data_IF_181872966327
#
_entry.id   IF_181872966327
#
_cell.length_a   1.000
_cell.length_b   1.000
_cell.length_c   1.000
_cell.angle_alpha   90.00
_cell.angle_beta   90.00
_cell.angle_gamma   90.00
#
_symmetry.space_group_name_H-M   'P 1'
#
loop_
_entity.id
_entity.type
_entity.pdbx_description
1 polymer ?
#
# COMPACT_ATOMS: atom_id res chain seq x y z
N UNK A 1 -9.16 14.84 25.05
CA UNK A 1 -8.65 14.70 26.06
C UNK A 1 -7.51 14.65 26.46
N UNK A 2 -6.63 15.01 26.98
CA UNK A 2 -5.48 14.71 27.31
C UNK A 2 -5.33 13.75 28.28
N UNK A 3 -4.70 12.36 27.78
CA UNK A 3 -4.94 12.02 29.46
C UNK A 3 -3.14 11.38 30.12
N UNK A 4 -3.13 11.52 31.09
CA UNK A 4 -1.83 11.08 31.36
C UNK A 4 -1.69 9.83 31.77
N UNK A 5 -0.52 9.16 30.82
CA UNK A 5 -0.23 7.71 30.49
C UNK A 5 0.95 7.25 31.69
N UNK A 6 1.12 6.66 32.56
CA UNK A 6 2.45 6.07 33.03
C UNK A 6 2.13 4.52 33.51
N UNK A 7 3.48 4.11 33.96
CA UNK A 7 3.24 3.20 34.68
C UNK A 7 2.91 3.53 36.06
N UNK A 8 2.24 2.39 36.78
CA UNK A 8 1.46 2.41 38.34
C UNK A 8 2.03 0.98 39.03
N UNK A 9 2.03 1.01 39.72
CA UNK A 9 2.23 0.29 41.35
C UNK A 9 0.73 -1.12 41.23
N UNK A 10 1.36 -1.95 41.41
CA UNK A 10 0.19 -3.03 41.40
C UNK A 10 -1.36 -2.38 42.87
N UNK A 11 -0.43 -1.67 44.20
CA UNK A 11 -1.04 -0.89 44.74
C UNK A 11 -2.42 0.03 44.33
N UNK A 12 -1.85 1.05 43.38
CA UNK A 12 -2.79 2.01 42.46
C UNK A 12 -3.82 1.20 41.52
N UNK A 13 -3.41 0.10 40.69
CA UNK A 13 -4.52 -0.42 40.34
C UNK A 13 -5.80 -1.12 41.10
N UNK A 14 -5.20 -2.06 41.69
CA UNK A 14 -6.04 -3.05 42.66
C UNK A 14 -7.37 -2.22 43.11
N UNK A 15 -7.96 -0.58 43.07
CA UNK A 15 -8.95 -0.39 43.27
C UNK A 15 -10.04 -0.36 42.01
N UNK A 16 -9.48 0.29 41.43
CA UNK A 16 -10.37 0.17 39.97
C UNK A 16 -10.49 -1.48 39.04
N UNK A 17 -9.37 -2.06 39.63
CA UNK A 17 -9.50 -3.80 38.73
C UNK A 17 -11.02 -4.39 39.80
N UNK A 18 -10.85 -4.42 40.81
CA UNK A 18 -11.89 -4.50 42.08
C UNK A 18 -13.43 -4.19 41.72
N UNK A 19 -13.64 -2.57 41.43
CA UNK A 19 -14.69 -2.09 41.49
C UNK A 19 -15.35 -2.54 39.97
N UNK A 20 -14.42 -2.40 39.25
CA UNK A 20 -15.31 -2.70 37.44
C UNK A 20 -14.91 -4.40 37.14
N UNK A 21 -13.57 -5.33 37.89
CA UNK A 21 -13.69 -6.42 37.05
C UNK A 21 -14.36 -7.71 37.83
N UNK A 22 -14.17 -7.65 39.70
CA UNK A 22 -14.98 -8.01 40.41
C UNK A 22 -15.37 -7.25 41.21
N UNK A 23 -16.97 -6.66 40.99
CA UNK A 23 -17.42 -6.02 42.31
C UNK A 23 -17.75 -6.55 43.58
N UNK A 24 -18.14 -6.10 44.21
CA UNK A 24 -18.28 -6.77 45.35
C UNK A 24 -17.03 -7.47 46.27
N UNK A 25 -15.67 -7.81 45.71
CA UNK A 25 -14.74 -8.14 46.00
C UNK A 25 -13.51 -6.81 46.57
N UNK A 26 -12.96 -7.48 47.22
CA UNK A 26 -12.54 -5.94 48.43
C UNK A 26 -10.72 -6.09 47.15
N UNK A 27 -9.94 -4.60 47.31
CA UNK A 27 -8.67 -4.61 46.25
C UNK A 27 -7.57 -6.00 46.40
N UNK A 28 -7.55 -6.30 48.04
CA UNK A 28 -6.56 -7.65 48.02
C UNK A 28 -6.55 -8.77 47.37
N UNK A 29 -7.90 -8.55 47.53
CA UNK A 29 -8.75 -10.22 46.47
C UNK A 29 -8.42 -10.40 45.10
N UNK A 30 -8.04 -8.87 44.44
CA UNK A 30 -8.19 -8.75 43.12
C UNK A 30 -6.73 -8.86 42.56
N UNK A 31 -5.95 -9.64 43.07
CA UNK A 31 -4.20 -9.73 42.74
C UNK A 31 -4.17 -11.39 42.76
N UNK A 32 -4.30 -11.02 41.31
CA UNK A 32 -3.56 -12.56 40.39
C UNK A 32 -1.90 -13.17 40.20
N UNK A 33 -1.93 -14.31 40.61
CA UNK A 33 -0.58 -14.77 40.50
C UNK A 33 0.33 -14.11 39.18
N UNK A 34 -0.22 -13.94 37.92
CA UNK A 34 0.37 -13.04 37.07
C UNK A 34 0.77 -12.03 37.44
N UNK A 35 0.19 -11.50 38.46
CA UNK A 35 0.91 -10.04 38.61
C UNK A 35 2.42 -9.92 39.48
N UNK A 36 2.49 -10.83 40.35
CA UNK A 36 4.06 -11.43 40.87
C UNK A 36 4.51 -12.11 40.46
N UNK A 37 4.55 -12.30 38.41
CA UNK A 37 5.68 -12.67 37.82
C UNK A 37 6.60 -11.77 38.24
N UNK A 38 7.95 -12.28 37.22
CA UNK A 38 8.97 -11.82 36.70
C UNK A 38 8.65 -10.46 35.63
N UNK A 39 9.13 -9.53 35.73
CA UNK A 39 9.18 -8.63 34.42
C UNK A 39 7.26 -8.12 34.37
N UNK A 40 6.39 -8.49 35.35
CA UNK A 40 5.31 -7.80 35.42
C UNK A 40 5.35 -6.43 35.17
N UNK A 41 4.72 -5.85 34.68
CA UNK A 41 3.87 -4.90 34.94
C UNK A 41 2.53 -3.66 34.57
N UNK A 42 2.13 -2.83 35.43
CA UNK A 42 0.96 -2.21 34.48
C UNK A 42 1.18 -0.45 34.31
N UNK A 43 -0.26 -0.59 33.78
CA UNK A 43 -0.08 0.89 33.38
C UNK A 43 -1.74 1.78 33.84
N UNK A 44 -1.63 2.76 33.70
CA UNK A 44 -2.55 3.42 34.26
C UNK A 44 -2.85 4.69 33.45
N UNK A 45 -3.97 4.76 32.53
CA UNK A 45 -4.37 6.34 32.33
C UNK A 45 -5.29 6.65 33.45
N UNK A 46 -4.79 8.69 33.19
CA UNK A 46 -4.96 9.83 34.24
C UNK A 46 -5.85 10.56 33.87
N UNK A 47 -7.58 10.89 34.30
CA UNK A 47 -7.84 12.57 33.76
C UNK A 47 -7.75 13.45 35.25
N UNK A 48 -6.68 14.39 34.77
CA UNK A 48 -5.61 15.21 36.28
C UNK A 48 -5.40 14.07 37.02
N UNK A 49 -5.85 13.64 38.37
CA UNK A 49 -5.66 12.88 39.46
C UNK A 49 -6.34 11.38 39.05
N UNK A 50 -7.25 11.53 38.68
CA UNK A 50 -8.06 10.33 38.88
C UNK A 50 -7.68 9.11 37.88
N UNK A 51 -7.08 8.16 38.43
CA UNK A 51 -7.21 7.05 37.21
C UNK A 51 -8.07 6.55 37.18
N UNK A 52 -8.48 6.20 36.05
CA UNK A 52 -9.82 6.34 34.80
C UNK A 52 -9.68 5.10 34.36
N UNK A 53 -8.43 4.41 33.79
CA UNK A 53 -8.42 3.09 33.44
C UNK A 53 -6.76 2.47 33.52
N UNK A 54 -6.79 0.94 33.60
CA UNK A 54 -5.69 -0.08 33.99
C UNK A 54 -5.74 -0.70 32.99
N UNK A 55 -4.20 -1.54 32.86
CA UNK A 55 -4.01 -2.68 32.17
C UNK A 55 -2.75 -3.41 32.70
N UNK A 56 -3.19 -4.73 32.94
CA UNK A 56 -1.55 -5.17 33.60
C UNK A 56 -0.78 -6.33 32.07
N UNK A 57 0.05 -6.19 32.04
CA UNK A 57 0.95 -6.93 31.60
C UNK A 57 2.04 -7.60 32.04
N UNK A 58 2.31 -9.24 30.94
CA UNK A 58 3.42 -10.08 31.66
C UNK A 58 3.77 -10.66 30.36
N UNK A 59 4.63 -11.50 30.43
CA UNK A 59 5.52 -12.46 29.75
C UNK A 59 4.80 -13.59 29.64
N UNK A 60 4.31 -13.66 28.63
CA UNK A 60 3.55 -15.39 28.14
C UNK A 60 3.84 -15.67 26.68
N UNK A 61 4.31 -16.82 26.51
CA UNK A 61 4.39 -17.09 25.24
C UNK A 61 2.67 -17.88 25.08
N UNK A 62 1.96 -17.78 24.00
CA UNK A 62 0.96 -18.38 23.16
C UNK A 62 1.08 -19.74 22.17
N UNK A 63 0.88 -21.28 22.80
CA UNK A 63 1.21 -22.14 22.21
C UNK A 63 1.40 -22.81 20.81
N UNK A 64 0.44 -22.18 19.88
CA UNK A 64 0.41 -22.01 18.35
C UNK A 64 1.20 -20.82 17.67
N UNK A 65 2.07 -20.17 18.83
CA UNK A 65 2.37 -18.83 18.43
C UNK A 65 3.86 -18.46 18.51
N UNK A 66 4.54 -18.85 17.36
CA UNK A 66 6.25 -18.32 17.34
C UNK A 66 6.21 -16.89 17.77
N UNK A 67 7.60 -17.04 18.33
CA UNK A 67 8.11 -15.58 19.09
C UNK A 67 8.08 -15.82 20.21
N UNK A 68 8.42 -14.53 20.76
CA UNK A 68 8.49 -13.75 22.29
C UNK A 68 6.90 -13.22 22.08
N UNK A 69 6.00 -13.90 23.48
CA UNK A 69 5.04 -12.92 23.64
C UNK A 69 4.74 -12.53 24.72
N UNK A 70 3.96 -11.35 24.84
CA UNK A 70 3.36 -10.74 26.46
C UNK A 70 1.70 -10.94 26.19
N UNK A 71 1.38 -11.38 27.21
CA UNK A 71 0.05 -11.09 27.56
C UNK A 71 -0.65 -10.10 28.59
N UNK A 72 -1.55 -9.72 27.89
CA UNK A 72 -2.67 -8.18 28.48
C UNK A 72 -3.73 -8.90 29.22
N UNK A 73 -3.72 -8.28 29.93
CA UNK A 73 -4.89 -9.13 31.62
C UNK A 73 -5.36 -8.21 32.17
N UNK A 74 -6.43 -7.85 32.65
CA UNK A 74 -7.08 -6.99 33.70
C UNK A 74 -7.52 -5.57 32.86
N UNK A 75 -7.51 -5.20 31.68
CA UNK A 75 -7.87 -4.48 31.19
C UNK A 75 -9.57 -3.99 31.55
N UNK A 76 -9.42 -2.41 32.49
CA UNK A 76 -10.74 -2.43 33.03
C UNK A 76 -10.65 -0.77 32.62
N UNK A 77 -11.48 -0.03 32.46
CA UNK A 77 -11.97 1.94 32.17
C UNK A 77 -13.27 1.77 32.88
N UNK A 78 -13.07 3.24 33.85
CA UNK A 78 -14.08 3.05 34.84
C UNK A 78 -15.40 3.89 33.73
N UNK A 79 -16.71 3.36 34.33
CA UNK A 79 -18.33 3.34 33.70
C UNK A 79 -18.13 5.03 32.72
N UNK A 80 -17.94 5.80 33.87
CA UNK A 80 -17.94 7.37 33.19
C UNK A 80 -17.15 7.60 32.00
N UNK A 81 -15.95 6.78 31.31
CA UNK A 81 -15.29 6.91 30.73
C UNK A 81 -15.19 5.96 29.82
N UNK A 82 -16.10 4.84 29.28
CA UNK A 82 -16.22 4.05 28.68
C UNK A 82 -16.89 5.18 27.56
N UNK A 83 -16.26 4.61 26.20
CA UNK A 83 -16.68 5.13 24.19
C UNK A 83 -16.08 6.50 24.22
N UNK A 84 -15.54 6.66 25.67
CA UNK A 84 -14.73 8.13 25.39
C UNK A 84 -13.40 7.72 24.64
N UNK A 85 -13.02 6.73 24.03
CA UNK A 85 -11.25 6.66 23.57
C UNK A 85 -10.63 6.00 24.42
N UNK A 86 -10.54 6.45 25.82
CA UNK A 86 -9.65 5.95 26.87
C UNK A 86 -9.34 4.93 26.55
N UNK A 87 -9.91 3.34 26.35
CA UNK A 87 -9.01 2.17 26.26
C UNK A 87 -8.46 2.06 24.95
N UNK A 88 -8.51 2.74 24.20
CA UNK A 88 -7.65 2.68 22.92
C UNK A 88 -6.41 3.24 23.36
N UNK A 89 -6.58 4.32 24.19
CA UNK A 89 -5.58 5.39 24.30
C UNK A 89 -4.48 4.42 25.19
N UNK A 90 -4.91 3.84 26.29
CA UNK A 90 -4.59 2.97 27.36
C UNK A 90 -3.45 1.76 26.55
N UNK A 91 -4.46 1.01 25.84
CA UNK A 91 -3.88 -0.21 24.63
C UNK A 91 -3.17 0.60 23.78
N UNK A 92 -2.85 1.22 23.24
CA UNK A 92 -1.85 1.82 22.22
C UNK A 92 -0.71 2.06 22.93
N UNK A 93 -0.60 2.85 23.89
CA UNK A 93 0.42 3.06 25.13
C UNK A 93 1.06 1.40 25.56
N UNK A 94 -0.12 1.05 25.66
CA UNK A 94 0.65 -0.53 26.08
C UNK A 94 1.41 -1.36 25.22
N UNK A 95 0.84 -1.25 23.89
CA UNK A 95 1.80 -1.74 22.67
C UNK A 95 3.05 -1.15 22.48
N UNK A 96 3.35 0.20 22.74
CA UNK A 96 4.29 1.04 22.69
C UNK A 96 5.54 0.66 23.75
N UNK A 97 4.90 0.51 25.14
CA UNK A 97 5.92 -0.34 26.18
C UNK A 97 6.40 -1.39 25.55
N UNK A 98 5.40 -2.53 25.65
CA UNK A 98 5.52 -3.82 25.16
C UNK A 98 6.69 -3.87 23.71
N UNK A 99 6.60 -3.18 22.95
CA UNK A 99 7.40 -3.08 22.09
C UNK A 99 8.95 -2.62 22.26
N UNK A 100 8.89 -2.07 23.66
CA UNK A 100 9.96 -1.96 23.95
C UNK A 100 10.74 -3.00 24.26
N UNK A 101 10.30 -3.98 24.89
CA UNK A 101 10.57 -5.58 25.24
C UNK A 101 10.85 -6.42 24.32
N UNK A 102 10.95 -6.15 23.00
CA UNK A 102 11.96 -7.13 21.90
C UNK A 102 10.61 -8.14 21.95
N UNK A 103 9.35 -7.61 21.70
CA UNK A 103 8.26 -8.72 21.95
C UNK A 103 7.84 -8.88 20.45
N UNK A 104 7.38 -10.07 19.82
CA UNK A 104 6.80 -10.16 18.70
C UNK A 104 5.31 -10.34 17.99
N UNK A 105 4.48 -11.02 19.48
CA UNK A 105 3.13 -10.57 19.79
C UNK A 105 2.36 -10.35 20.83
N UNK A 106 1.48 -9.81 20.97
CA UNK A 106 0.86 -9.60 21.82
C UNK A 106 -0.49 -10.70 21.85
N UNK A 107 -0.99 -11.19 22.77
CA UNK A 107 -1.74 -12.01 23.12
C UNK A 107 -3.30 -12.00 24.35
N UNK A 108 -4.46 -12.00 24.46
CA UNK A 108 -5.23 -12.36 25.48
C UNK A 108 -6.55 -13.10 25.53
N UNK A 109 -7.11 -13.58 26.73
CA UNK A 109 -8.59 -13.62 26.36
C UNK A 109 -9.56 -12.50 26.33
N UNK A 110 -10.24 -12.39 25.15
CA UNK A 110 -11.22 -10.87 25.70
C UNK A 110 -12.79 -12.01 25.33
N UNK A 111 -13.39 -10.72 26.27
CA UNK A 111 -14.95 -11.61 26.41
C UNK A 111 -15.70 -11.00 25.00
N UNK A 112 -16.27 -11.80 24.60
CA UNK A 112 -17.30 -11.96 23.63
C UNK A 112 -17.66 -10.29 23.06
N UNK A 113 -18.33 -9.64 24.41
CA UNK A 113 -18.58 -8.22 24.31
C UNK A 113 -17.90 -7.41 24.26
N UNK A 114 -16.64 -7.79 24.22
CA UNK A 114 -15.18 -6.69 23.48
C UNK A 114 -14.65 -7.18 22.28
N UNK A 115 -15.17 -8.51 21.80
CA UNK A 115 -14.18 -8.53 20.78
C UNK A 115 -14.20 -7.62 19.74
N UNK A 116 -15.47 -6.61 19.26
CA UNK A 116 -15.34 -5.53 18.26
C UNK A 116 -14.50 -4.54 19.05
N UNK A 117 -14.02 -4.25 20.05
CA UNK A 117 -13.09 -3.38 20.66
C UNK A 117 -11.73 -3.63 19.97
N UNK A 118 -11.44 -5.13 20.02
CA UNK A 118 -9.99 -5.06 19.95
C UNK A 118 -10.31 -5.43 18.48
N UNK A 119 -10.89 -5.86 17.61
CA UNK A 119 -10.54 -5.89 16.37
C UNK A 119 -10.55 -4.47 15.33
N UNK A 120 -11.14 -3.78 15.96
CA UNK A 120 -10.78 -2.16 15.67
C UNK A 120 -9.58 -1.54 16.01
N UNK A 121 -9.03 -2.13 17.15
CA UNK A 121 -7.34 -2.06 17.34
C UNK A 121 -6.43 -3.02 16.74
N UNK A 122 -7.04 -3.22 15.81
CA UNK A 122 -5.72 -4.61 15.18
C UNK A 122 -5.50 -5.36 15.37
N UNK A 123 -6.14 -6.34 16.44
CA UNK A 123 -6.08 -7.39 17.06
C UNK A 123 -7.37 -8.58 16.02
N UNK A 124 -6.82 -9.82 16.21
CA UNK A 124 -7.26 -11.02 15.39
C UNK A 124 -7.80 -11.86 16.13
N UNK A 125 -8.96 -12.72 16.07
CA UNK A 125 -9.41 -14.22 17.10
C UNK A 125 -8.57 -15.08 16.52
N UNK A 126 -8.32 -16.13 17.08
CA UNK A 126 -7.22 -17.29 16.96
C UNK A 126 -7.46 -18.36 17.64
N UNK A 127 -9.12 -18.30 18.53
CA UNK A 127 -9.68 -19.18 18.82
C UNK A 127 -11.11 -19.24 18.40
N UNK A 128 -11.79 -20.64 18.40
CA UNK A 128 -13.09 -20.71 18.69
C UNK A 128 -13.77 -19.84 20.29
N UNK A 129 -15.13 -19.77 20.15
CA UNK A 129 -15.18 -19.31 21.17
C UNK A 129 -15.15 -20.67 22.65
N UNK A 130 -14.83 -19.83 23.70
CA UNK A 130 -15.15 -20.84 24.82
C UNK A 130 -15.64 -20.06 25.73
N UNK A 131 -16.13 -20.86 26.98
CA UNK A 131 -16.18 -20.45 28.24
C UNK A 131 -15.02 -19.96 29.36
N UNK A 132 -15.20 -19.44 29.83
CA UNK A 132 -14.72 -18.66 31.19
C UNK A 132 -15.28 -19.12 32.26
N UNK A 133 -15.49 -20.52 33.39
CA UNK A 133 -16.54 -20.24 34.42
C UNK A 133 -16.55 -19.05 35.87
N UNK A 134 -17.30 -18.37 35.21
CA UNK A 134 -17.87 -17.35 36.35
C UNK A 134 -17.72 -16.29 35.68
N UNK A 135 -17.13 -16.01 34.46
CA UNK A 135 -16.95 -14.93 33.70
C UNK A 135 -17.23 -14.50 32.31
N UNK A 136 -17.81 -15.96 31.50
CA UNK A 136 -18.69 -16.23 30.78
C UNK A 136 -17.74 -16.14 29.51
N UNK A 137 -18.62 -16.03 28.33
CA UNK A 137 -17.64 -16.39 26.79
C UNK A 137 -16.76 -15.83 26.80
N UNK A 138 -15.49 -15.87 25.94
CA UNK A 138 -14.12 -15.19 25.37
C UNK A 138 -13.89 -15.87 24.28
N UNK A 139 -12.90 -15.10 23.54
CA UNK A 139 -12.02 -15.49 22.64
C UNK A 139 -10.51 -15.14 22.94
N UNK A 140 -9.62 -16.53 22.51
CA UNK A 140 -8.31 -15.94 22.22
C UNK A 140 -7.74 -14.88 21.05
N UNK A 141 -7.57 -13.81 21.43
CA UNK A 141 -6.97 -12.58 20.58
C UNK A 141 -5.32 -12.28 20.60
N UNK A 142 -4.95 -11.73 19.42
CA UNK A 142 -3.65 -11.56 19.00
C UNK A 142 -3.54 -10.15 18.44
N UNK A 143 -2.45 -10.08 18.28
CA UNK A 143 -1.38 -8.85 17.50
C UNK A 143 -0.26 -8.96 17.48
N UNK A 144 0.19 -9.03 16.28
CA UNK A 144 1.77 -8.49 16.03
C UNK A 144 2.36 -7.59 16.57
N UNK A 145 3.37 -7.94 17.12
CA UNK A 145 3.79 -6.16 17.64
C UNK A 145 5.21 -6.43 16.75
N UNK A 146 6.03 -5.29 15.55
CA UNK A 146 7.18 -5.22 15.16
C UNK A 146 7.73 -4.39 15.86
N UNK A 147 8.96 -4.63 17.36
CA UNK A 147 9.69 -3.55 18.00
C UNK A 147 10.28 -2.33 17.40
N UNK A 148 10.55 -1.56 17.47
CA UNK A 148 10.49 -0.30 17.07
C UNK A 148 12.56 -0.56 16.87
N UNK A 149 13.09 -0.49 16.24
CA UNK A 149 14.54 -0.87 15.82
C UNK A 149 14.63 -2.09 15.73
N UNK A 150 13.55 -3.16 15.94
CA UNK A 150 13.65 -4.68 15.50
C UNK A 150 12.89 -4.88 14.21
N UNK A 151 13.19 -3.64 13.11
CA UNK A 151 12.32 -4.13 11.82
C UNK A 151 13.13 -5.27 11.65
N UNK A 152 12.85 -6.80 11.30
CA UNK A 152 13.19 -7.89 10.53
C UNK A 152 14.42 -6.98 10.12
N UNK A 153 15.94 -7.53 9.70
CA UNK A 153 16.55 -7.55 8.99
C UNK A 153 16.01 -7.58 7.06
N UNK A 154 15.03 -6.18 7.19
CA UNK A 154 14.50 -6.19 5.94
C UNK A 154 15.15 -6.31 4.70
N UNK A 155 16.50 -5.72 5.03
CA UNK A 155 17.34 -5.55 3.97
C UNK A 155 17.97 -7.07 3.96
N UNK A 156 17.74 -8.29 4.59
CA UNK A 156 18.28 -9.17 4.70
C UNK A 156 16.90 -10.71 4.07
N UNK A 157 15.71 -10.04 4.03
CA UNK A 157 14.85 -10.91 3.33
C UNK A 157 15.38 -11.56 2.36
N UNK A 158 15.27 -12.73 2.55
CA UNK A 158 15.72 -13.85 1.42
C UNK A 158 14.46 -13.65 0.45
N UNK A 159 14.73 -13.31 -0.72
CA UNK A 159 13.66 -13.69 -2.32
C UNK A 159 13.49 -15.41 -2.70
N UNK A 160 13.92 -16.21 -2.33
CA UNK A 160 14.10 -17.97 -1.95
C UNK A 160 12.88 -18.01 -0.87
N UNK A 161 12.46 -17.29 0.56
CA UNK A 161 11.11 -17.20 1.42
C UNK A 161 9.54 -16.72 0.73
N UNK A 162 10.02 -16.53 -0.29
CA UNK A 162 9.08 -15.95 -1.38
C UNK A 162 8.59 -16.42 -2.40
N UNK A 163 9.48 -17.75 -2.59
CA UNK A 163 9.70 -18.62 -4.11
C UNK A 163 8.29 -19.62 -3.99
N UNK A 164 7.45 -19.71 -4.84
CA UNK A 164 6.72 -21.37 -4.86
C UNK A 164 6.70 -21.75 -6.12
N UNK A 165 6.12 -22.52 -6.45
CA UNK A 165 5.73 -22.89 -7.42
C UNK A 165 4.61 -22.85 -8.42
N UNK A 166 4.68 -21.87 -9.15
CA UNK A 166 3.82 -21.36 -10.28
C UNK A 166 3.56 -22.22 -11.87
N UNK A 167 2.93 -23.01 -12.04
CA UNK A 167 2.53 -23.77 -13.24
C UNK A 167 2.38 -22.67 -13.89
N UNK A 168 3.04 -22.88 -15.12
CA UNK A 168 2.98 -21.92 -16.56
C UNK A 168 1.36 -21.70 -17.10
N UNK A 169 0.98 -22.69 -17.08
CA UNK A 169 -0.98 -22.94 -17.18
C UNK A 169 -1.54 -22.42 -16.46
N UNK A 170 -1.03 -21.60 -15.43
CA UNK A 170 -2.00 -20.93 -14.42
C UNK A 170 -1.77 -19.11 -14.63
N UNK A 171 -0.29 -18.97 -15.55
CA UNK A 171 -0.38 -17.94 -15.56
C UNK A 171 -1.81 -17.32 -17.22
N UNK A 172 -2.20 -16.20 -16.54
CA UNK A 172 -3.11 -15.83 -17.74
C UNK A 172 -2.49 -15.05 -18.84
N UNK A 173 -2.44 -14.79 -19.94
CA UNK A 173 -2.29 -14.00 -21.23
C UNK A 173 -3.00 -13.62 -21.92
N UNK A 174 -4.31 -13.62 -21.70
CA UNK A 174 -5.27 -12.39 -22.14
C UNK A 174 -5.93 -12.76 -20.55
N UNK A 175 -6.85 -11.39 -20.25
CA UNK A 175 -8.12 -11.32 -19.67
C UNK A 175 -8.95 -12.05 -20.27
N UNK A 176 -10.27 -12.17 -18.98
CA UNK A 176 -11.52 -12.96 -19.21
C UNK A 176 -12.07 -12.00 -20.40
N UNK A 177 -12.40 -12.20 -21.07
CA UNK A 177 -13.84 -10.64 -21.73
C UNK A 177 -14.76 -10.13 -20.74
N UNK A 178 -15.50 -11.13 -19.46
CA UNK A 178 -16.00 -10.46 -18.66
C UNK A 178 -14.96 -10.46 -17.59
N UNK A 179 -14.76 -9.20 -17.01
CA UNK A 179 -13.49 -9.06 -16.22
C UNK A 179 -14.10 -9.38 -14.99
N UNK A 180 -15.14 -8.80 -14.36
CA UNK A 180 -15.61 -8.96 -13.23
C UNK A 180 -16.23 -10.87 -12.83
N UNK A 181 -16.21 -11.46 -13.92
CA UNK A 181 -16.32 -12.81 -13.99
C UNK A 181 -15.51 -13.58 -13.33
N UNK A 182 -13.81 -12.85 -12.94
CA UNK A 182 -13.08 -13.56 -12.62
C UNK A 182 -13.43 -13.85 -10.96
N UNK A 183 -12.17 -14.91 -10.47
CA UNK A 183 -11.75 -14.99 -9.82
C UNK A 183 -11.70 -14.38 -8.62
N UNK A 184 -12.03 -14.25 -7.33
CA UNK A 184 -12.18 -13.18 -6.34
C UNK A 184 -11.43 -14.53 -5.24
N UNK A 185 -9.97 -14.00 -4.80
CA UNK A 185 -9.79 -14.48 -3.31
C UNK A 185 -9.96 -13.22 -2.21
N UNK A 186 -10.62 -14.84 -0.89
CA UNK A 186 -11.00 -13.65 -0.56
C UNK A 186 -9.90 -14.18 0.88
N UNK A 187 -9.29 -13.85 1.66
CA UNK A 187 -8.45 -14.06 2.63
C UNK A 187 -8.71 -13.27 3.90
N UNK A 188 -9.24 -13.94 5.38
CA UNK A 188 -9.63 -13.13 6.53
C UNK A 188 -8.97 -14.03 7.45
N UNK A 189 -7.76 -13.81 8.13
CA UNK A 189 -7.59 -14.24 8.99
C UNK A 189 -7.24 -15.71 9.20
N UNK A 190 -6.92 -15.94 7.73
CA UNK A 190 -6.31 -17.54 7.83
C UNK A 190 -7.55 -18.35 7.34
N UNK A 191 -8.51 -17.60 7.25
CA UNK A 191 -9.39 -18.38 6.48
C UNK A 191 -9.56 -18.14 4.81
N UNK A 192 -9.54 -19.08 3.79
CA UNK A 192 -9.41 -18.55 2.49
C UNK A 192 -11.04 -19.52 1.90
N UNK A 193 -11.40 -18.52 1.15
CA UNK A 193 -12.30 -18.37 0.08
C UNK A 193 -12.67 -18.11 -0.91
N UNK A 194 -13.27 -18.28 -1.57
CA UNK A 194 -13.26 -17.64 -3.31
C UNK A 194 -14.42 -17.17 -3.68
N UNK A 195 -14.58 -16.42 -4.46
CA UNK A 195 -15.90 -16.19 -5.10
C UNK A 195 -15.52 -15.33 -6.08
N UNK A 196 -16.75 -14.88 -6.98
CA UNK A 196 -16.63 -13.70 -8.15
C UNK A 196 -16.33 -12.64 -7.80
N UNK A 197 -15.54 -11.79 -8.75
CA UNK A 197 -14.72 -9.91 -8.55
C UNK A 197 -16.08 -9.44 -8.68
N UNK A 198 -17.40 -9.93 -9.38
CA UNK A 198 -18.23 -9.02 -9.34
C UNK A 198 -19.40 -9.03 -8.43
N UNK A 199 -18.88 -9.82 -7.35
CA UNK A 199 -19.27 -9.98 -5.90
C UNK A 199 -18.53 -9.07 -4.73
N UNK A 200 -17.66 -8.15 -5.50
CA UNK A 200 -16.62 -7.11 -4.22
C UNK A 200 -17.56 -6.18 -3.75
N UNK A 201 -18.61 -5.78 -4.09
CA UNK A 201 -19.31 -5.47 -3.65
C UNK A 201 -20.42 -5.60 -2.26
N UNK A 202 -20.20 -7.14 -1.57
CA UNK A 202 -20.88 -7.23 -0.81
C UNK A 202 -19.73 -7.19 0.27
N UNK A 203 -18.80 -7.17 0.08
CA UNK A 203 -17.26 -7.77 0.90
C UNK A 203 -17.11 -6.07 1.20
N UNK A 204 -17.33 -4.92 0.42
CA UNK A 204 -16.86 -3.34 0.66
C UNK A 204 -18.01 -3.11 1.39
N UNK A 205 -17.59 -2.10 2.69
CA UNK A 205 -18.37 -1.69 3.63
C UNK A 205 -18.59 -0.08 3.20
N UNK A 206 -19.84 0.47 3.71
CA UNK A 206 -20.49 1.70 2.88
C UNK A 206 -19.88 2.83 2.92
N UNK A 207 -18.76 2.48 4.21
CA UNK A 207 -18.31 3.67 4.66
C UNK A 207 -16.77 4.24 4.21
N UNK A 208 -16.70 3.12 3.40
CA UNK A 208 -15.46 2.46 3.21
C UNK A 208 -14.93 3.52 2.13
N UNK A 209 -13.46 4.31 1.65
CA UNK A 209 -13.34 5.09 0.87
C UNK A 209 -12.34 4.05 0.09
N UNK A 210 -12.20 4.00 -1.39
CA UNK A 210 -11.56 3.23 -2.27
C UNK A 210 -10.52 4.01 -3.39
N UNK A 211 -9.79 4.42 -3.20
CA UNK A 211 -8.30 4.43 -3.53
C UNK A 211 -7.76 3.72 -4.55
N UNK A 212 -8.10 4.30 -5.75
CA UNK A 212 -7.75 3.83 -7.29
C UNK A 212 -6.37 4.39 -7.89
N UNK A 213 -5.50 3.75 -8.95
CA UNK A 213 -4.53 4.70 -9.55
C UNK A 213 -5.47 4.79 -10.97
N UNK A 214 -5.51 6.10 -11.21
CA UNK A 214 -5.82 6.58 -12.74
C UNK A 214 -5.01 6.53 -13.70
N UNK A 215 -4.26 6.70 -13.65
CA UNK A 215 -2.38 6.23 -14.73
C UNK A 215 -3.52 5.46 -15.97
N UNK A 216 -2.92 6.35 -16.98
CA UNK A 216 -3.52 5.27 -18.27
C UNK A 216 -2.04 5.05 -18.76
N UNK A 217 -2.24 4.02 -19.51
CA UNK A 217 -1.10 2.94 -20.13
C UNK A 217 -0.88 4.11 -21.49
N UNK A 218 0.62 4.62 -22.21
CA UNK A 218 0.66 5.19 -23.54
C UNK A 218 0.96 3.76 -24.30
N UNK A 219 0.77 3.72 -25.32
CA UNK A 219 1.31 2.94 -26.37
C UNK A 219 3.02 3.30 -26.57
N UNK A 220 3.78 3.00 -25.88
CA UNK A 220 5.07 3.76 -26.00
C UNK A 220 5.86 2.60 -26.17
N UNK A 221 6.09 1.51 -27.48
CA UNK A 221 7.09 0.71 -27.66
C UNK A 221 6.78 0.86 -28.95
N UNK A 222 7.85 1.46 -29.75
CA UNK A 222 7.75 1.67 -31.09
C UNK A 222 8.86 0.06 -31.56
N UNK A 223 8.53 -0.21 -32.55
CA UNK A 223 8.89 -0.90 -33.75
C UNK A 223 9.66 -1.06 -34.69
N UNK A 224 10.81 -0.59 -35.16
CA UNK A 224 11.50 -0.01 -36.24
C UNK A 224 12.06 -0.99 -37.52
N UNK A 225 11.90 -1.35 -38.28
CA UNK A 225 12.71 -2.39 -38.73
C UNK A 225 14.26 -1.84 -39.42
N UNK A 226 15.15 -2.33 -39.08
CA UNK A 226 16.43 -2.32 -39.29
C UNK A 226 16.75 -3.29 -41.05
N UNK A 227 17.63 -3.14 -41.80
CA UNK A 227 17.47 -4.35 -42.64
C UNK A 227 17.75 -5.71 -42.51
N UNK A 228 18.40 -6.37 -41.23
CA UNK A 228 18.25 -7.33 -40.86
C UNK A 228 17.36 -8.44 -39.88
N UNK A 229 16.78 -7.03 -38.79
CA UNK A 229 16.07 -7.17 -38.24
C UNK A 229 15.15 -6.42 -37.28
N UNK A 230 13.95 -6.20 -36.46
CA UNK A 230 13.17 -5.49 -35.67
C UNK A 230 14.03 -4.56 -34.48
N UNK A 231 14.22 -4.10 -34.74
CA UNK A 231 14.62 -3.00 -33.27
C UNK A 231 13.40 -2.55 -32.36
N UNK A 232 13.50 -2.88 -31.01
CA UNK A 232 12.62 -2.64 -30.59
C UNK A 232 13.09 -1.12 -29.46
N UNK A 233 11.94 -0.26 -29.09
CA UNK A 233 12.60 1.03 -28.67
C UNK A 233 11.39 1.19 -27.22
N UNK A 234 11.92 1.10 -26.32
CA UNK A 234 10.16 0.96 -25.16
C UNK A 234 10.89 2.61 -24.21
N UNK A 235 9.78 3.34 -24.56
CA UNK A 235 9.92 4.50 -23.67
C UNK A 235 9.30 4.52 -22.09
N UNK A 236 10.10 4.73 -21.36
CA UNK A 236 10.60 4.48 -19.82
C UNK A 236 9.68 5.86 -19.49
N UNK A 237 10.55 6.84 -19.67
CA UNK A 237 10.25 8.30 -18.93
C UNK A 237 10.47 9.18 -19.64
N UNK A 238 9.98 10.39 -19.64
CA UNK A 238 10.53 11.73 -20.16
C UNK A 238 11.74 11.97 -19.92
N UNK A 239 13.01 12.45 -20.47
CA UNK A 239 14.24 12.85 -20.04
C UNK A 239 14.31 14.28 -19.13
N UNK A 240 13.73 15.11 -19.76
CA UNK A 240 13.97 16.74 -19.27
C UNK A 240 12.86 17.38 -18.64
N UNK A 241 11.50 16.82 -18.69
CA UNK A 241 10.79 17.44 -18.19
C UNK A 241 9.37 16.09 -17.66
N UNK A 242 9.59 16.04 -16.27
CA UNK A 242 8.62 15.20 -15.57
C UNK A 242 7.11 15.56 -15.53
N UNK A 243 7.13 16.38 -16.63
CA UNK A 243 5.26 17.02 -16.52
C UNK A 243 4.97 16.26 -17.85
N UNK A 244 4.52 15.07 -18.05
CA UNK A 244 3.50 14.20 -19.23
C UNK A 244 3.09 14.63 -20.28
N UNK A 245 2.14 15.79 -19.47
CA UNK A 245 1.05 16.34 -20.57
C UNK A 245 2.06 17.18 -21.23
N UNK A 246 3.04 18.03 -20.53
CA UNK A 246 3.76 19.04 -21.37
C UNK A 246 4.77 18.41 -22.32
N UNK A 247 5.16 17.20 -22.40
CA UNK A 247 5.71 16.39 -22.93
C UNK A 247 5.19 15.23 -24.08
N UNK A 248 3.89 15.01 -23.83
CA UNK A 248 3.13 14.60 -24.73
C UNK A 248 2.41 14.98 -25.79
N UNK A 249 2.30 17.02 -25.46
CA UNK A 249 1.67 17.43 -26.82
C UNK A 249 2.69 18.70 -27.23
N UNK A 250 4.12 18.00 -27.22
CA UNK A 250 5.41 18.73 -28.30
C UNK A 250 4.43 17.79 -29.82
N UNK A 251 4.65 18.76 -30.97
CA UNK A 251 5.07 18.90 -31.89
C UNK A 251 6.10 18.02 -33.50
N UNK A 252 7.25 17.83 -32.14
CA UNK A 252 8.87 17.25 -32.55
C UNK A 252 9.73 17.34 -31.40
N UNK A 253 10.68 16.72 -31.65
CA UNK A 253 11.94 17.02 -30.78
C UNK A 253 11.55 16.00 -29.21
N UNK A 254 11.01 15.21 -29.05
CA UNK A 254 10.91 14.78 -27.41
C UNK A 254 12.05 13.70 -27.42
N UNK A 255 12.31 13.51 -26.19
CA UNK A 255 13.82 12.85 -25.34
C UNK A 255 12.80 12.24 -24.12
N UNK A 256 13.35 10.72 -24.44
CA UNK A 256 12.42 10.06 -23.31
C UNK A 256 13.90 9.03 -22.91
N UNK A 257 14.00 8.69 -21.92
CA UNK A 257 14.65 7.50 -21.16
C UNK A 257 13.98 6.23 -22.49
N UNK A 258 14.88 5.32 -22.84
CA UNK A 258 14.02 3.92 -23.36
C UNK A 258 14.93 2.80 -23.02
N UNK A 259 14.56 1.41 -22.69
CA UNK A 259 14.96 0.48 -23.22
C UNK A 259 14.84 0.37 -24.82
N UNK A 260 16.03 -0.71 -25.26
CA UNK A 260 16.38 -0.60 -26.15
C UNK A 260 16.87 -2.30 -26.74
N UNK A 261 15.31 -2.86 -27.10
CA UNK A 261 15.51 -4.66 -27.48
C UNK A 261 16.58 -4.62 -29.03
N UNK A 262 17.10 -5.37 -29.00
CA UNK A 262 17.70 -6.06 -30.41
C UNK A 262 18.78 -4.64 -30.73
N UNK A 263 19.57 -3.93 -29.95
CA UNK A 263 20.62 -2.94 -29.98
C UNK A 263 21.40 -2.51 -31.34
N UNK A 264 22.39 -4.23 -31.30
CA UNK A 264 23.46 -4.36 -31.94
C UNK A 264 22.64 -4.39 -33.44
N UNK A 265 21.55 -4.60 -33.67
CA UNK A 265 21.35 -3.79 -35.64
C UNK A 265 20.81 -2.11 -35.47
N UNK A 266 20.37 -1.68 -34.44
CA UNK A 266 20.23 -0.42 -34.88
C UNK A 266 22.19 0.46 -34.89
N UNK A 267 22.69 0.47 -36.50
CA UNK A 267 24.05 0.61 -35.98
C UNK A 267 23.81 2.04 -36.86
N UNK A 268 22.99 3.16 -37.77
CA UNK A 268 23.33 4.30 -37.61
C UNK A 268 22.83 4.56 -36.59
N UNK A 269 22.99 6.48 -37.13
CA UNK A 269 22.58 7.46 -36.06
C UNK A 269 21.20 7.62 -35.72
N UNK A 270 20.30 7.38 -36.97
CA UNK A 270 18.58 7.43 -37.12
C UNK A 270 18.47 6.14 -37.37
N UNK A 271 17.33 5.52 -36.68
CA UNK A 271 16.76 4.43 -37.17
C UNK A 271 15.20 5.55 -37.78
N UNK A 272 14.39 4.94 -38.97
CA UNK A 272 13.13 5.92 -39.50
C UNK A 272 12.53 4.47 -39.56
N UNK A 273 10.94 4.65 -39.60
CA UNK A 273 9.74 4.43 -40.59
C UNK A 273 8.97 5.07 -40.61
N UNK A 274 8.11 4.93 -41.78
CA UNK A 274 6.44 5.71 -42.36
C UNK A 274 5.54 4.94 -41.56
N UNK A 275 4.89 6.09 -41.46
CA UNK A 275 3.60 5.92 -40.39
C UNK A 275 2.38 7.16 -41.65
N UNK A 276 1.46 6.59 -41.18
CA UNK A 276 0.12 7.32 -42.26
C UNK A 276 -0.97 7.77 -41.11
N UNK A 277 -1.28 8.91 -41.33
CA UNK A 277 -2.62 9.53 -40.60
C UNK A 277 -3.71 9.50 -41.12
N UNK A 278 -4.60 9.07 -42.06
CA UNK A 278 -5.66 8.99 -43.19
C UNK A 278 -4.66 8.87 -44.30
N UNK A 279 -4.20 9.59 -45.55
CA UNK A 279 -3.48 9.73 -46.52
C UNK A 279 -2.47 10.64 -46.32
N UNK A 280 -2.09 10.94 -45.27
CA UNK A 280 -1.24 11.84 -45.16
C UNK A 280 -0.10 10.43 -44.35
N UNK A 281 1.39 10.94 -45.59
CA UNK A 281 2.24 9.78 -44.92
C UNK A 281 3.37 10.73 -44.02
N UNK A 282 3.52 9.99 -42.86
CA UNK A 282 4.81 10.27 -42.03
C UNK A 282 6.04 9.87 -42.01
N UNK A 283 7.09 10.79 -41.71
CA UNK A 283 8.55 10.06 -41.56
C UNK A 283 8.89 9.87 -40.21
N UNK A 284 8.50 9.21 -39.07
CA UNK A 284 9.29 8.76 -37.81
C UNK A 284 10.67 8.04 -37.89
N UNK A 285 11.31 9.37 -37.08
CA UNK A 285 12.89 8.92 -37.08
C UNK A 285 13.00 8.74 -35.40
N UNK A 286 14.10 8.27 -35.10
CA UNK A 286 14.72 7.85 -33.60
C UNK A 286 15.93 8.14 -33.96
N UNK A 287 16.52 8.90 -32.68
CA UNK A 287 18.14 9.26 -32.33
C UNK A 287 18.44 8.57 -30.99
N UNK A 288 19.28 7.82 -30.89
CA UNK A 288 19.63 7.72 -29.64
C UNK A 288 20.76 7.78 -29.07
N UNK A 289 21.21 8.46 -27.56
CA UNK A 289 22.34 8.06 -27.02
C UNK A 289 22.17 7.91 -26.03
N UNK A 290 23.27 7.20 -25.54
CA UNK A 290 23.62 6.53 -24.01
C UNK A 290 24.44 7.54 -23.03
N UNK A 291 23.63 8.17 -22.36
CA UNK A 291 24.36 8.32 -20.85
C UNK A 291 23.81 8.17 -19.69
N UNK A 292 24.56 8.74 -18.01
CA UNK A 292 24.11 8.03 -17.11
C UNK A 292 23.56 6.72 -16.91
N UNK A 293 24.09 6.02 -17.76
CA UNK A 293 23.89 4.26 -17.56
C UNK A 293 22.77 3.84 -18.79
N UNK A 294 22.21 4.77 -18.85
CA UNK A 294 20.70 5.21 -19.65
C UNK A 294 20.56 5.17 -21.24
N UNK A 295 19.62 4.78 -21.88
CA UNK A 295 19.58 5.61 -23.32
C UNK A 295 18.82 6.49 -23.64
N UNK A 296 19.48 7.47 -23.85
CA UNK A 296 17.96 8.77 -24.31
C UNK A 296 17.45 8.60 -25.48
N UNK A 297 16.59 8.75 -26.23
CA UNK A 297 16.03 8.28 -27.59
C UNK A 297 15.61 10.00 -27.91
N UNK A 298 15.91 10.53 -28.70
CA UNK A 298 14.83 11.46 -29.30
C UNK A 298 14.11 11.35 -30.91
N UNK A 299 12.71 11.72 -30.07
CA UNK A 299 12.14 11.28 -31.55
C UNK A 299 11.34 12.33 -32.77
N UNK A 300 11.22 12.56 -33.72
CA UNK A 300 11.38 12.96 -34.75
C UNK A 300 10.53 12.98 -35.43
N UNK A 301 9.69 13.35 -36.62
CA UNK A 301 8.87 13.32 -37.30
C UNK A 301 8.37 14.42 -38.23
N UNK A 302 8.22 14.12 -39.19
CA UNK A 302 8.01 15.24 -40.88
C UNK A 302 6.50 14.74 -41.25
N UNK A 303 5.50 15.44 -41.49
CA UNK A 303 5.24 17.00 -41.24
C UNK A 303 5.10 16.69 -39.57
N UNK A 304 5.33 18.27 -38.66
CA UNK A 304 5.75 18.62 -37.44
C UNK A 304 4.26 18.31 -37.01
N UNK A 305 2.98 18.30 -38.05
CA UNK A 305 1.43 18.95 -37.13
C UNK A 305 0.78 18.16 -36.27
N UNK A 306 1.79 16.41 -36.29
CA UNK A 306 1.05 15.86 -35.09
C UNK A 306 1.48 16.03 -33.60
N UNK A 307 0.84 15.93 -32.48
CA UNK A 307 1.31 15.66 -31.50
C UNK A 307 2.43 14.42 -31.09
N UNK A 308 3.15 14.28 -29.82
CA UNK A 308 4.17 13.08 -29.34
C UNK A 308 2.84 12.34 -29.10
N UNK A 309 1.33 12.30 -28.46
CA UNK A 309 0.51 11.50 -28.31
C UNK A 309 -0.37 11.37 -29.51
N UNK A 310 -0.56 11.69 -30.59
CA UNK A 310 -0.43 11.16 -31.67
C UNK A 310 -0.19 10.66 -32.74
N UNK A 311 1.14 10.47 -31.91
CA UNK A 311 2.40 9.87 -32.86
C UNK A 311 2.46 8.40 -32.20
N UNK A 312 2.12 8.68 -30.48
CA UNK A 312 2.53 7.13 -30.15
C UNK A 312 1.08 6.66 -30.22
N UNK A 313 -0.12 6.93 -30.59
CA UNK A 313 -1.25 6.21 -30.92
C UNK A 313 -1.12 5.10 -32.16
N UNK A 314 -0.76 6.75 -32.98
CA UNK A 314 0.02 5.93 -34.51
C UNK A 314 1.08 4.74 -35.04
N UNK A 315 1.93 5.00 -34.17
CA UNK A 315 3.18 4.10 -34.40
C UNK A 315 3.86 3.30 -33.14
N UNK A 316 3.28 3.38 -32.00
CA UNK A 316 3.42 2.64 -30.66
C UNK A 316 2.77 1.54 -30.85
N UNK A 317 2.73 0.70 -29.62
CA UNK A 317 2.21 -0.50 -29.51
C UNK A 317 1.54 -0.58 -27.85
N UNK A 318 1.13 -1.17 -27.59
CA UNK A 318 1.00 -1.82 -25.66
C UNK A 318 1.79 -2.19 -25.64
N UNK A 319 3.04 -1.57 -24.42
CA UNK A 319 3.84 -2.77 -23.69
C UNK A 319 3.12 -3.54 -22.73
N UNK A 320 2.96 -4.72 -23.63
CA UNK A 320 2.65 -5.80 -22.08
C UNK A 320 3.63 -6.24 -21.23
N UNK A 321 3.61 -6.61 -20.04
CA UNK A 321 4.64 -7.46 -19.60
C UNK A 321 5.15 -8.41 -20.29
N UNK A 322 6.63 -8.55 -19.64
CA UNK A 322 7.51 -9.72 -20.25
C UNK A 322 7.31 -11.17 -19.92
N UNK A 323 6.10 -11.16 -18.84
CA UNK A 323 5.65 -13.02 -18.61
C UNK A 323 4.49 -12.90 -19.67
N UNK A 324 3.73 -11.67 -20.53
CA UNK A 324 3.34 -12.71 -21.35
C UNK A 324 3.86 -12.57 -22.77
N UNK A 325 3.52 -14.25 -23.08
CA UNK A 325 4.35 -14.42 -23.95
C UNK A 325 3.64 -14.42 -25.32
N UNK A 326 3.11 -13.20 -25.92
CA UNK A 326 2.68 -13.19 -27.09
C UNK A 326 2.86 -11.72 -27.87
N UNK A 327 2.39 -11.02 -28.43
CA UNK A 327 2.12 -9.75 -29.24
C UNK A 327 1.20 -9.11 -28.45
N UNK A 328 1.60 -8.00 -28.65
CA UNK A 328 0.25 -6.72 -28.72
C UNK A 328 -0.71 -6.98 -29.86
N UNK A 329 -1.59 -6.44 -29.66
CA UNK A 329 -3.01 -6.73 -30.51
C UNK A 329 -3.55 -5.29 -30.16
N UNK A 330 -4.74 -4.84 -31.16
CA UNK A 330 -5.25 -3.62 -31.06
C UNK A 330 -5.90 -3.31 -29.96
N UNK A 331 -6.90 -4.60 -29.77
CA UNK A 331 -7.31 -5.14 -28.57
C UNK A 331 -7.07 -4.63 -27.18
N UNK A 332 -5.70 -4.49 -27.09
CA UNK A 332 -4.95 -4.29 -25.95
C UNK A 332 -4.82 -3.20 -25.45
N UNK A 333 -4.87 -2.41 -26.45
CA UNK A 333 -5.31 -0.48 -26.14
C UNK A 333 -6.45 -0.51 -25.32
N UNK A 334 -7.24 -0.60 -25.47
CA UNK A 334 -8.58 -0.71 -24.52
C UNK A 334 -8.23 -1.98 -23.54
N UNK A 335 -7.91 -3.22 -23.72
CA UNK A 335 -8.16 -3.80 -22.56
C UNK A 335 -7.16 -4.21 -21.68
N UNK A 336 -5.89 -3.76 -22.12
CA UNK A 336 -4.78 -3.23 -21.22
C UNK A 336 -4.87 -1.97 -20.40
N UNK A 337 -6.23 -1.79 -20.02
CA UNK A 337 -6.06 -0.32 -19.21
C UNK A 337 -7.50 -0.56 -18.00
N UNK A 338 -7.37 0.32 -16.58
CA UNK A 338 -8.75 0.49 -16.36
C UNK A 338 -10.30 1.11 -17.36
N UNK A 339 -11.02 0.71 -16.61
CA UNK A 339 -12.22 1.59 -16.85
C UNK A 339 -12.26 3.13 -16.57
N UNK A 340 -11.70 2.99 -15.33
CA UNK A 340 -11.48 4.93 -14.67
C UNK A 340 -10.06 5.26 -15.21
N UNK A 341 -9.17 4.84 -16.34
CA UNK A 341 -7.85 5.45 -16.33
C UNK A 341 -8.36 6.84 -16.77
N UNK A 342 -7.15 7.89 -16.71
CA UNK A 342 -7.72 9.47 -16.76
C UNK A 342 -6.30 10.01 -17.59
N UNK A 343 -5.48 9.59 -16.56
CA UNK A 343 -3.91 10.60 -16.75
C UNK A 343 -2.94 9.57 -17.14
N UNK A 344 -2.20 10.06 -18.85
CA UNK A 344 -1.09 9.43 -19.56
C UNK A 344 -0.04 9.75 -19.19
N UNK A 345 0.75 8.44 -19.23
CA UNK A 345 2.39 8.37 -18.53
C UNK A 345 2.66 6.97 -18.34
N UNK A 346 1.63 6.26 -18.37
CA UNK A 346 2.18 4.86 -17.98
C UNK A 346 2.54 3.88 -18.59
N UNK A 347 3.60 2.93 -18.53
CA UNK A 347 4.05 1.73 -19.37
C UNK A 347 3.38 0.70 -18.90
N UNK A 348 2.80 0.50 -17.57
CA UNK A 348 2.01 -0.67 -17.26
C UNK A 348 0.68 -0.12 -16.72
N UNK A 349 -0.62 -0.86 -16.81
CA UNK A 349 -1.64 -1.12 -16.04
C UNK A 349 -1.46 -1.06 -14.80
N UNK A 350 -2.38 -0.32 -14.11
CA UNK A 350 -2.37 -0.99 -12.62
C UNK A 350 -3.42 -2.54 -12.75
N UNK A 351 -2.68 -3.59 -12.43
CA UNK A 351 -3.69 -4.88 -12.62
C UNK A 351 -4.51 -5.47 -11.29
N UNK A 352 -4.50 -4.82 -10.39
CA UNK A 352 -5.83 -4.50 -9.54
C UNK A 352 -7.00 -4.14 -10.33
N UNK A 353 -6.49 -3.03 -10.86
CA UNK A 353 -7.58 -2.29 -11.00
C UNK A 353 -8.41 -2.70 -12.54
N UNK A 354 -7.46 -3.65 -12.89
CA UNK A 354 -8.25 -4.37 -14.29
C UNK A 354 -9.01 -4.75 -14.12
N UNK A 355 -10.00 -5.89 -13.47
CA UNK A 355 -11.47 -6.49 -12.57
C UNK A 355 -12.18 -5.39 -12.58
N UNK A 356 -11.63 -4.51 -12.31
CA UNK A 356 -13.20 -3.08 -12.29
C UNK A 356 -14.12 -2.78 -13.63
N UNK A 357 -15.34 -3.45 -13.97
CA UNK A 357 -16.00 -2.89 -14.79
C UNK A 357 -17.06 -2.02 -14.01
N UNK A 358 -18.14 -1.01 -15.13
CA UNK A 358 -18.61 -0.12 -14.86
C UNK A 358 -19.68 -0.38 -14.08
N UNK A 359 -20.16 -1.69 -14.16
CA UNK A 359 -21.44 -2.55 -13.42
C UNK A 359 -20.89 -2.40 -12.08
N UNK A 360 -19.73 -3.30 -11.87
CA UNK A 360 -19.29 -2.81 -10.18
C UNK A 360 -18.87 -1.85 -9.12
N UNK A 361 -18.35 -0.66 -10.41
CA UNK A 361 -18.32 0.56 -10.05
C UNK A 361 -19.65 1.09 -9.57
N UNK A 362 -20.77 0.76 -10.43
CA UNK A 362 -21.96 1.50 -9.64
C UNK A 362 -22.77 0.44 -9.10
N UNK A 363 -22.16 -0.66 -8.54
CA UNK A 363 -23.08 -1.03 -7.69
C UNK A 363 -22.48 -0.57 -6.19
N UNK A 364 -20.89 -0.26 -6.41
CA UNK A 364 -20.25 0.35 -5.10
C UNK A 364 -20.81 1.82 -4.73
N UNK A 365 -20.98 2.64 -5.91
CA UNK A 365 -21.70 3.85 -5.75
C UNK A 365 -23.23 4.03 -5.60
N UNK A 366 -23.64 2.95 -5.69
CA UNK A 366 -25.32 2.64 -5.02
C UNK A 366 -25.48 2.50 -3.86
N UNK A 367 -24.19 1.58 -3.46
CA UNK A 367 -24.01 1.19 -1.70
C UNK A 367 -23.78 2.31 -0.98
N UNK A 368 -23.32 3.24 -1.69
CA UNK A 368 -22.96 4.69 -1.04
C UNK A 368 -20.95 4.34 -0.77
N UNK A 369 -20.37 3.86 -1.31
CA UNK A 369 -18.90 3.81 -1.29
C UNK A 369 -18.36 4.77 -1.92
N UNK A 370 -17.43 5.43 -1.01
CA UNK A 370 -16.28 6.41 -1.97
C UNK A 370 -15.55 5.79 -2.58
N UNK A 371 -15.20 6.75 -3.49
CA UNK A 371 -13.68 6.63 -4.30
C UNK A 371 -13.16 7.61 -4.55
N UNK A 372 -11.63 7.90 -4.23
CA UNK A 372 -10.50 8.97 -4.43
C UNK A 372 -9.49 7.78 -5.59
N UNK A 373 -9.02 9.31 -6.36
CA UNK A 373 -7.82 8.34 -6.82
C UNK A 373 -6.49 9.11 -6.80
N UNK A 374 -5.47 8.29 -6.92
CA UNK A 374 -4.03 8.54 -7.19
C UNK A 374 -4.01 8.86 -8.61
N UNK A 375 -2.55 9.33 -9.07
CA UNK A 375 -1.34 9.59 -10.28
C UNK A 375 -0.47 8.87 -9.89
N UNK A 376 -0.07 7.53 -10.25
CA UNK A 376 0.90 6.64 -10.26
C UNK A 376 1.52 6.31 -11.35
N UNK A 377 2.54 7.09 -12.79
CA UNK A 377 3.07 6.15 -13.63
C UNK A 377 4.08 4.95 -13.01
N UNK A 378 3.37 4.15 -13.83
CA UNK A 378 3.96 3.00 -13.49
C UNK A 378 5.27 2.59 -14.45
N UNK A 379 6.59 2.29 -14.11
CA UNK A 379 7.67 2.15 -15.26
C UNK A 379 7.91 0.85 -14.96
N UNK A 380 9.15 0.26 -16.17
CA UNK A 380 9.08 -0.26 -16.67
C UNK A 380 9.64 -2.01 -15.47
N UNK A 381 10.33 -1.10 -14.19
CA UNK A 381 11.04 -1.26 -12.86
C UNK A 381 9.95 -2.39 -12.38
N UNK A 382 8.34 -2.12 -12.49
CA UNK A 382 7.60 -2.97 -11.63
C UNK A 382 7.67 -4.93 -11.96
N UNK A 383 8.33 -4.88 -13.28
CA UNK A 383 8.68 -6.28 -13.91
C UNK A 383 9.78 -6.90 -13.81
N UNK A 384 10.82 -5.74 -13.35
CA UNK A 384 12.15 -6.70 -13.06
C UNK A 384 12.09 -7.49 -12.15
N UNK A 385 12.90 -8.51 -12.41
CA UNK A 385 12.94 -9.95 -11.44
C UNK A 385 13.50 -9.57 -10.35
N UNK A 386 13.69 -9.26 -8.94
CA UNK A 386 14.66 -9.13 -7.91
C UNK A 386 15.64 -10.12 -8.49
N UNK A 387 16.88 -9.79 -8.92
CA UNK A 387 17.62 -10.97 -9.05
C UNK A 387 18.73 -11.16 -7.99
N UNK A 388 18.53 -10.42 -6.76
CA UNK A 388 19.83 -10.56 -5.51
C UNK A 388 19.42 -11.37 -4.48
N UNK A 389 20.08 -12.17 -3.85
CA UNK A 389 19.40 -12.78 -2.88
C UNK A 389 18.76 -12.49 -1.52
N UNK A 390 19.32 -11.67 -1.02
CA UNK A 390 18.09 -10.37 -0.32
C UNK A 390 18.05 -9.28 -1.13
N UNK A 391 16.71 -8.70 -0.71
CA UNK A 391 16.09 -7.25 -0.62
C UNK A 391 16.95 -6.03 -0.82
N UNK A 392 18.18 -6.23 0.16
CA UNK A 392 18.73 -4.73 0.23
C UNK A 392 19.80 -4.82 0.02
N UNK A 393 19.92 -5.54 -1.14
CA UNK A 393 21.09 -5.41 -2.23
C UNK A 393 20.37 -4.83 -3.58
N UNK A 394 19.11 -5.35 -3.38
CA UNK A 394 18.23 -4.96 -4.59
C UNK A 394 18.12 -3.60 -4.52
N UNK A 395 17.90 -2.34 -5.83
CA UNK A 395 17.89 -1.49 -5.61
C UNK A 395 16.46 -0.77 -6.37
N UNK A 396 15.47 -0.59 -5.75
CA UNK A 396 13.98 -0.02 -6.89
C UNK A 396 14.20 0.91 -7.59
N UNK A 397 13.04 0.94 -8.78
CA UNK A 397 13.18 2.21 -9.17
C UNK A 397 12.13 3.12 -8.97
N UNK A 398 12.28 4.55 -9.07
CA UNK A 398 11.70 5.55 -8.13
C UNK A 398 10.54 5.69 -9.05
N UNK A 399 9.30 5.70 -8.63
CA UNK A 399 7.71 6.23 -9.60
C UNK A 399 7.51 7.64 -9.02
N UNK A 400 7.08 8.19 -10.13
CA UNK A 400 6.34 9.41 -10.18
C UNK A 400 5.19 9.62 -9.79
N UNK A 401 4.68 10.44 -8.54
CA UNK A 401 3.37 10.04 -7.98
C UNK A 401 2.90 11.63 -8.47
N UNK A 402 1.47 12.01 -8.55
CA UNK A 402 0.79 13.13 -8.63
C UNK A 402 -0.67 13.21 -7.59
N UNK A 403 -0.54 13.40 -6.89
CA UNK A 403 -2.04 13.60 -5.72
C UNK A 403 -2.63 15.25 -6.30
N UNK A 404 -3.86 14.95 -5.99
CA UNK A 404 -4.71 15.97 -5.68
C UNK A 404 -4.96 16.46 -4.44
N UNK A 405 -5.33 17.44 -3.94
CA UNK A 405 -5.51 18.46 -2.54
C UNK A 405 -6.74 17.58 -2.33
N UNK A 406 -7.56 17.13 -3.00
CA UNK A 406 -8.98 16.60 -2.98
C UNK A 406 -8.63 15.50 -2.58
N UNK A 407 -8.12 14.33 -2.84
CA UNK A 407 -7.54 12.85 -2.34
C UNK A 407 -7.11 13.17 -1.05
N UNK A 408 -6.19 14.04 -0.46
CA UNK A 408 -5.87 14.19 0.67
C UNK A 408 -6.85 14.58 1.83
N UNK A 409 -7.64 15.69 1.02
CA UNK A 409 -8.95 15.59 1.59
C UNK A 409 -9.92 14.79 2.36
N UNK A 410 -10.48 13.55 1.44
CA UNK A 410 -11.04 12.65 1.36
C UNK A 410 -10.25 11.38 2.04
N UNK A 411 -8.95 11.25 2.03
CA UNK A 411 -8.34 10.71 3.35
C UNK A 411 -8.40 11.00 4.44
N UNK A 412 -8.22 12.00 4.74
CA UNK A 412 -8.70 12.79 5.52
C UNK A 412 -9.99 12.39 6.46
N UNK A 413 -11.13 12.71 6.04
CA UNK A 413 -12.39 11.89 6.14
C UNK A 413 -12.64 10.94 6.28
N UNK A 414 -11.83 10.19 5.77
CA UNK A 414 -12.23 8.84 6.16
C UNK A 414 -11.34 7.44 6.91
N UNK A 415 -12.08 6.99 7.75
CA UNK A 415 -11.56 5.78 8.50
C UNK A 415 -11.08 4.17 8.02
N UNK A 416 -12.00 4.14 7.10
CA UNK A 416 -11.77 2.96 6.47
C UNK A 416 -11.38 3.33 4.60
N UNK A 417 -9.91 3.33 4.56
CA UNK A 417 -9.38 3.10 3.27
C UNK A 417 -8.89 1.74 2.85
N UNK A 418 -8.95 1.63 1.69
CA UNK A 418 -9.30 0.76 0.83
C UNK A 418 -8.21 1.03 -0.38
N UNK A 419 -7.09 0.55 -0.63
CA UNK A 419 -6.00 1.00 -1.60
C UNK A 419 -6.45 -0.56 -2.97
N UNK A 420 -6.61 -0.11 -4.07
CA UNK A 420 -6.84 -0.58 -5.38
C UNK A 420 -5.46 -1.16 -5.44
N UNK A 421 -4.69 -2.19 -5.56
CA UNK A 421 -3.99 -2.82 -5.56
C UNK A 421 -2.77 -1.96 -5.32
N UNK A 422 -1.20 -2.33 -5.21
CA UNK A 422 -0.29 -2.24 -4.12
C UNK A 422 0.82 -1.30 -5.25
N UNK A 423 0.05 -0.37 -6.21
CA UNK A 423 1.06 0.67 -6.33
C UNK A 423 -0.07 2.10 -5.97
N UNK A 424 -1.41 1.88 -6.03
CA UNK A 424 -1.91 2.73 -5.21
C UNK A 424 -2.04 2.88 -3.76
N UNK A 425 -1.75 1.82 -3.35
CA UNK A 425 -1.19 1.43 -1.46
C UNK A 425 0.44 1.90 -1.59
N UNK A 426 1.00 1.63 -2.56
CA UNK A 426 2.70 2.78 -1.97
C UNK A 426 2.62 4.45 -2.41
N UNK A 427 1.48 4.68 -2.72
CA UNK A 427 1.29 6.06 -3.51
C UNK A 427 0.60 6.56 -2.23
N UNK A 428 -0.04 5.75 -1.73
CA UNK A 428 -0.62 6.75 -0.10
C UNK A 428 -0.07 6.29 1.00
N UNK A 429 0.24 5.40 1.31
CA UNK A 429 2.02 4.96 2.39
C UNK A 429 3.07 5.68 2.11
N UNK A 430 3.34 6.42 0.97
CA UNK A 430 4.10 7.16 0.60
C UNK A 430 3.79 8.67 1.30
N UNK A 431 2.48 9.14 1.39
CA UNK A 431 2.04 10.11 1.85
C UNK A 431 2.52 10.60 3.27
N UNK A 432 2.66 9.67 3.91
CA UNK A 432 2.90 9.51 5.47
C UNK A 432 4.74 10.15 5.60
N UNK A 433 5.51 9.11 4.54
CA UNK A 433 6.78 9.85 4.48
C UNK A 433 7.14 11.08 4.16
N UNK A 434 6.26 11.64 3.18
CA UNK A 434 6.38 13.05 2.09
C UNK A 434 6.37 14.23 3.58
N UNK A 435 5.17 13.86 4.44
CA UNK A 435 4.72 14.85 5.34
C UNK A 435 6.25 15.06 6.29
N UNK A 436 7.00 13.89 7.04
CA UNK A 436 7.96 13.98 7.58
C UNK A 436 9.11 14.38 6.38
N UNK A 437 9.22 14.05 5.33
CA UNK A 437 10.14 15.11 4.81
C UNK A 437 10.04 16.64 4.89
N UNK A 438 8.78 17.11 4.30
CA UNK A 438 8.58 18.64 4.57
C UNK A 438 8.44 18.85 5.52
N UNK A 439 8.46 18.42 6.83
CA UNK A 439 8.65 18.67 8.62
C UNK A 439 9.85 19.13 8.78
N UNK A 440 11.28 17.81 8.57
CA UNK A 440 12.45 17.75 8.62
C UNK A 440 13.28 18.33 7.40
N UNK A 441 13.25 18.49 6.61
CA UNK A 441 13.53 19.29 5.34
C UNK A 441 13.14 20.43 4.71
N UNK A 442 12.93 21.51 5.68
CA UNK A 442 12.57 22.74 4.93
C UNK A 442 13.50 23.10 3.62
N UNK A 443 12.75 23.32 2.31
CA UNK A 443 13.52 23.98 1.66
C UNK A 443 13.50 23.11 0.06
N UNK A 444 13.80 21.79 0.45
CA UNK A 444 14.09 20.68 -0.64
C UNK A 444 12.30 21.25 -2.00
N UNK A 445 12.89 21.32 -3.02
CA UNK A 445 11.46 21.59 -4.35
C UNK A 445 11.27 20.31 -4.89
N UNK A 446 12.04 19.56 -4.81
CA UNK A 446 11.59 17.83 -4.88
C UNK A 446 11.32 17.07 -4.06
N UNK A 447 10.43 16.67 -3.51
CA UNK A 447 10.05 15.61 -2.17
C UNK A 447 10.08 14.35 -2.71
N UNK A 448 10.94 13.38 -2.23
CA UNK A 448 11.68 11.58 -2.92
C UNK A 448 11.71 11.25 -1.77
N UNK A 449 11.12 10.37 -1.18
CA UNK A 449 10.80 9.39 -0.75
C UNK A 449 11.47 7.65 -1.06
N UNK A 450 12.78 7.53 0.12
CA UNK A 450 13.95 6.63 -0.82
C UNK A 450 13.38 5.33 -0.11
N UNK A 451 13.92 4.62 -0.67
CA UNK A 451 13.24 2.87 -0.62
C UNK A 451 13.61 2.98 0.87
N UNK A 452 14.46 2.65 2.04
CA UNK A 452 14.92 2.45 2.95
C UNK A 452 14.47 3.69 3.74
N UNK A 453 14.32 4.90 3.65
CA UNK A 453 13.59 6.55 4.76
C UNK A 453 12.49 5.77 5.69
N UNK A 454 11.37 4.78 5.59
CA UNK A 454 10.67 4.44 6.65
C UNK A 454 11.13 3.19 7.56
N UNK A 455 12.12 2.93 7.31
CA UNK A 455 12.98 1.49 8.12
C UNK A 455 14.22 2.20 8.74
N UNK A 456 14.47 3.58 8.51
CA UNK A 456 16.26 4.46 8.94
C UNK A 456 15.48 5.31 9.84
N UNK A 457 13.81 6.05 10.02
CA UNK A 457 13.83 6.91 10.67
C UNK A 457 12.38 6.40 11.51
N UNK A 458 12.37 6.78 12.59
CA UNK A 458 11.51 7.03 13.64
C UNK A 458 10.48 8.51 13.36
N UNK A 459 9.18 8.31 12.90
CA UNK A 459 8.24 9.03 12.74
C UNK A 459 6.81 8.73 13.54
N UNK A 460 6.18 9.24 14.24
CA UNK A 460 5.53 8.99 14.98
C UNK A 460 3.96 9.96 15.37
N UNK A 461 3.77 10.41 14.49
CA UNK A 461 2.56 11.30 14.20
C UNK A 461 1.37 10.73 13.60
N UNK A 462 -0.11 11.24 14.39
CA UNK A 462 -1.12 11.00 13.75
C UNK A 462 -1.52 10.56 11.74
N UNK A 463 -2.16 9.71 11.36
CA UNK A 463 -2.23 9.75 10.28
C UNK A 463 -3.15 11.10 9.77
N UNK A 464 -3.94 11.99 10.92
CA UNK A 464 -4.58 13.33 10.22
C UNK A 464 -3.72 14.17 10.30
N UNK A 465 -2.64 14.48 11.71
CA UNK A 465 -1.70 15.43 11.58
C UNK A 465 -0.93 15.24 10.39
N UNK A 466 -0.72 14.56 9.80
CA UNK A 466 0.14 14.28 8.59
C UNK A 466 -0.50 14.48 7.66
N UNK A 467 -1.73 14.20 7.03
CA UNK A 467 -2.51 15.05 5.82
C UNK A 467 -2.53 16.68 5.95
N UNK A 468 -2.86 16.63 6.86
CA UNK A 468 -2.84 18.06 6.94
C UNK A 468 -2.20 18.93 7.06
N UNK A 469 -0.49 18.58 7.48
CA UNK A 469 0.74 19.21 6.56
C UNK A 469 1.03 18.93 5.21
N UNK A 470 0.37 17.58 4.91
CA UNK A 470 0.08 18.16 3.41
C UNK A 470 -0.55 18.57 2.75
N UNK A 471 -2.19 18.54 2.82
CA UNK A 471 -3.02 19.66 2.33
C UNK A 471 -2.82 20.76 2.52
N UNK A 472 -1.79 21.83 3.69
CA UNK A 472 -1.08 22.70 3.79
C UNK A 472 -0.05 22.64 2.75
N UNK A 473 0.64 21.92 2.42
CA UNK A 473 1.55 22.11 1.74
C UNK A 473 1.62 22.38 -0.02
N UNK A 474 -0.21 21.64 -0.32
CA UNK A 474 -0.46 21.94 -1.24
C UNK A 474 -1.42 23.41 -1.57
N UNK A 475 -0.48 24.24 -1.88
CA UNK A 475 -1.13 25.88 -2.62
C UNK A 475 -2.73 25.47 -3.00
#
# INVERSE_FOLDING_TARGET
MELGLKKISLTELLPLRAKILRPGKKPDECIYDSDMLPESFHLGAYDGDKLISVISIYKENFESLEGQGYRIRSMATDEEYRGKGTGSVLLNYAESEIRKLNCDYIWFNARSVAVNFYLKNGYIIISDEFDIPGIGLHFVMTKRLIPPGKLYDIKHINIKDYTYNLPTEKIAYYPQEKRDESKLLIYNYKKISEDKFLNLPEYISKDSLLVFNNTKVIPGRFLFNSCEQTVEILCIEPFENKDYRSVLSHNSGVKWECMIGKLKYWKDEYIQKEIYSGDKKIILKAKKQFQNNKFIVEFFWEPEELTFSEILDLAGTTPLPPYIKRNSEEKDNETYQTVYARNEGSIAAPTAGLHFTNEVLNSLQKKGVKNSFVTLHVNTGTFLPVKTETIGKHKMHSEYVQIQKQTLIDLLNSEKIIAVGTTSMRAVESLYWLSYLILNKKNSKELNVTQWLPYENDFNISKNFSLQILIEYCD
#
